data_IF_969964474167
#
_entry.id   IF_969964474167
#
_cell.length_a   1.000
_cell.length_b   1.000
_cell.length_c   1.000
_cell.angle_alpha   90.00
_cell.angle_beta   90.00
_cell.angle_gamma   90.00
#
_symmetry.space_group_name_H-M   'P 1'
#
loop_
_entity.id
_entity.type
_entity.pdbx_description
1 polymer ?
#
# COMPACT_ATOMS: atom_id res chain seq x y z
N UNK A 1 8.86 77.66 10.42
CA UNK A 1 8.90 76.34 11.68
C UNK A 1 8.03 74.80 10.99
N UNK A 2 9.15 74.13 10.32
CA UNK A 2 8.54 72.69 10.05
C UNK A 2 8.73 71.93 10.44
N UNK A 3 7.51 70.74 11.24
CA UNK A 3 7.88 69.58 12.20
C UNK A 3 8.43 68.33 11.41
N UNK A 4 9.13 67.57 12.14
CA UNK A 4 10.39 66.83 11.74
C UNK A 4 9.04 65.72 11.32
N UNK A 5 9.89 64.93 10.80
CA UNK A 5 9.01 63.50 10.47
C UNK A 5 9.10 62.75 11.89
N UNK A 6 8.12 62.00 11.83
CA UNK A 6 8.01 60.64 13.01
C UNK A 6 8.33 59.36 11.95
N UNK A 7 9.53 58.43 12.29
CA UNK A 7 9.81 56.98 12.08
C UNK A 7 9.02 56.34 13.04
N UNK A 8 8.13 55.64 12.67
CA UNK A 8 7.90 53.94 12.71
C UNK A 8 8.19 53.08 12.12
N UNK A 9 9.09 52.81 12.18
CA UNK A 9 9.53 51.30 11.57
C UNK A 9 8.55 50.29 12.87
N UNK A 10 7.25 49.96 12.45
CA UNK A 10 7.06 48.57 12.58
C UNK A 10 7.57 46.93 11.68
N UNK A 11 8.34 46.99 12.39
CA UNK A 11 8.94 45.52 11.80
C UNK A 11 7.65 44.81 12.53
N UNK A 12 7.19 44.07 11.55
CA UNK A 12 5.91 43.02 11.39
C UNK A 12 6.78 41.65 11.54
N UNK A 13 7.52 41.51 12.72
CA UNK A 13 7.58 40.19 12.77
C UNK A 13 6.21 38.80 12.44
N UNK A 14 6.17 38.86 11.40
CA UNK A 14 5.44 37.06 10.86
C UNK A 14 6.16 35.94 11.45
N UNK A 15 5.74 35.57 12.17
CA UNK A 15 6.77 34.24 12.59
C UNK A 15 6.88 33.36 11.41
N UNK A 16 7.96 32.76 11.40
CA UNK A 16 8.92 32.23 10.44
C UNK A 16 8.96 31.05 11.26
N UNK A 17 7.64 29.96 11.51
CA UNK A 17 7.77 28.82 11.81
C UNK A 17 6.46 28.08 11.18
N UNK A 18 6.55 27.47 10.16
CA UNK A 18 6.18 25.97 9.60
C UNK A 18 6.37 25.71 8.79
N UNK A 19 8.17 25.61 8.06
CA UNK A 19 8.16 24.71 7.42
C UNK A 19 7.75 23.42 7.70
N UNK A 20 6.91 22.52 7.98
CA UNK A 20 6.75 21.30 8.31
C UNK A 20 7.47 20.62 7.24
N UNK A 21 8.29 19.99 7.53
CA UNK A 21 9.35 18.18 7.10
C UNK A 21 7.72 17.94 6.24
N UNK A 22 7.81 18.04 4.83
CA UNK A 22 6.92 17.18 4.11
C UNK A 22 7.61 15.38 4.72
N UNK A 23 6.58 15.54 5.48
CA UNK A 23 6.93 14.23 5.81
C UNK A 23 6.08 12.88 5.40
N UNK A 24 6.61 12.25 4.31
CA UNK A 24 6.01 11.51 3.66
C UNK A 24 5.47 10.27 4.45
N UNK A 25 4.38 9.99 4.46
CA UNK A 25 3.46 9.63 4.67
C UNK A 25 3.40 8.18 4.35
N UNK A 26 3.92 6.84 4.92
CA UNK A 26 4.11 6.02 3.97
C UNK A 26 2.74 4.83 5.05
N UNK A 27 2.47 4.48 4.18
CA UNK A 27 1.36 2.62 4.26
C UNK A 27 2.00 1.80 3.76
N UNK A 28 1.63 0.66 4.65
CA UNK A 28 1.90 -0.71 3.84
C UNK A 28 0.64 -1.01 4.03
N UNK A 29 0.35 -1.57 2.54
CA UNK A 29 -1.09 -2.19 2.43
C UNK A 29 -0.79 -3.97 1.88
N UNK A 30 -1.09 -4.56 3.16
CA UNK A 30 -1.74 -6.04 3.25
C UNK A 30 -2.62 -6.70 2.19
N UNK A 31 -2.66 -6.98 0.97
CA UNK A 31 -3.66 -7.77 0.28
C UNK A 31 -3.67 -8.97 0.38
N UNK A 32 -4.68 -9.29 0.87
CA UNK A 32 -5.76 -10.78 0.61
C UNK A 32 -5.00 -11.75 1.43
N UNK A 33 -3.94 -11.62 2.68
CA UNK A 33 -3.57 -12.30 3.26
C UNK A 33 -3.92 -13.35 4.11
N UNK A 34 -4.90 -14.34 3.97
CA UNK A 34 -6.00 -14.97 4.39
C UNK A 34 -5.46 -16.63 4.33
N UNK A 35 -5.71 -17.40 5.47
CA UNK A 35 -5.39 -18.62 5.48
C UNK A 35 -6.14 -19.41 4.30
N UNK A 36 -7.29 -19.14 3.71
CA UNK A 36 -7.96 -19.82 2.37
C UNK A 36 -7.45 -19.98 1.07
N UNK A 37 -6.05 -19.15 1.05
CA UNK A 37 -4.73 -19.33 0.13
C UNK A 37 -3.80 -20.68 0.41
N UNK A 38 -4.22 -21.20 1.58
CA UNK A 38 -3.10 -22.21 1.75
C UNK A 38 -4.40 -23.66 1.35
N UNK A 39 -5.41 -23.71 0.53
CA UNK A 39 -6.23 -24.49 -0.07
C UNK A 39 -5.55 -25.38 -0.97
N UNK A 40 -4.80 -26.83 -0.81
CA UNK A 40 -4.20 -27.33 -1.28
C UNK A 40 -4.29 -27.42 -3.57
N UNK A 41 -5.64 -26.96 -3.61
CA UNK A 41 -6.15 -27.80 -5.13
C UNK A 41 -7.15 -26.63 -5.56
N UNK A 42 -7.60 -25.49 -4.93
CA UNK A 42 -8.43 -24.32 -5.49
C UNK A 42 -7.94 -23.36 -6.36
N UNK A 43 -6.85 -23.22 -6.03
CA UNK A 43 -5.74 -21.80 -6.87
C UNK A 43 -5.02 -22.24 -7.65
N UNK A 44 -4.95 -23.26 -8.58
CA UNK A 44 -4.18 -23.48 -8.85
C UNK A 44 -2.90 -24.71 -8.77
N UNK A 45 -1.84 -24.73 -9.28
CA UNK A 45 -0.13 -25.12 -9.10
C UNK A 45 0.59 -24.34 -7.77
N UNK A 46 1.82 -25.04 -7.72
CA UNK A 46 2.14 -24.35 -6.93
C UNK A 46 2.48 -22.63 -6.96
N UNK A 47 2.33 -22.12 -5.12
CA UNK A 47 2.73 -20.80 -5.16
C UNK A 47 3.85 -20.64 -5.61
N UNK A 48 3.98 -19.54 -6.22
CA UNK A 48 5.38 -18.56 -6.24
C UNK A 48 5.64 -17.83 -5.43
N UNK A 49 7.67 -17.81 -5.15
CA UNK A 49 8.03 -16.96 -4.28
C UNK A 49 7.72 -17.47 -2.88
N UNK A 50 8.52 -19.10 -2.44
CA UNK A 50 8.96 -19.67 -1.71
C UNK A 50 8.95 -18.84 0.01
N UNK A 51 9.66 -17.40 -0.12
CA UNK A 51 9.89 -16.58 0.68
C UNK A 51 8.97 -15.88 1.14
N UNK A 52 7.62 -15.94 0.38
CA UNK A 52 6.55 -14.87 0.44
C UNK A 52 6.54 -14.77 1.92
N UNK A 53 5.85 -16.14 2.90
CA UNK A 53 5.43 -15.39 4.62
C UNK A 53 6.49 -14.68 5.01
N UNK A 54 7.79 -15.14 5.03
CA UNK A 54 8.76 -14.76 5.81
C UNK A 54 8.90 -13.51 5.44
N UNK A 55 8.98 -12.91 4.13
CA UNK A 55 8.91 -11.32 3.41
C UNK A 55 7.84 -10.44 4.06
N UNK A 56 6.97 -10.86 3.99
CA UNK A 56 5.67 -10.30 4.83
C UNK A 56 5.62 -10.29 6.01
N UNK A 57 5.93 -10.86 6.75
CA UNK A 57 6.20 -11.00 8.13
C UNK A 57 7.85 -9.64 8.58
N UNK A 58 8.37 -9.86 7.96
CA UNK A 58 9.55 -9.30 7.95
C UNK A 58 8.64 -7.59 7.86
N UNK A 59 8.75 -7.55 6.76
CA UNK A 59 7.67 -6.24 6.55
C UNK A 59 6.92 -5.96 7.24
N UNK A 60 6.11 -6.27 7.82
CA UNK A 60 4.96 -6.12 8.76
C UNK A 60 5.54 -6.07 9.98
N UNK A 61 6.42 -6.66 10.85
CA UNK A 61 7.09 -6.25 12.29
C UNK A 61 7.98 -4.86 12.01
N UNK A 62 8.91 -4.38 10.49
CA UNK A 62 9.58 -3.19 10.39
C UNK A 62 8.54 -2.03 10.41
N UNK A 63 7.52 -1.95 9.62
CA UNK A 63 5.98 -1.07 9.77
C UNK A 63 5.60 -0.86 10.87
N UNK A 64 5.62 -1.95 11.85
CA UNK A 64 4.81 -1.59 12.99
C UNK A 64 5.81 -1.33 14.33
N UNK A 65 7.06 -1.05 13.60
CA UNK A 65 8.25 -0.06 14.42
C UNK A 65 8.22 0.99 13.97
N UNK A 66 7.92 1.50 12.88
CA UNK A 66 8.24 2.44 12.19
C UNK A 66 7.56 3.46 12.72
N UNK A 67 7.54 4.97 13.01
CA UNK A 67 7.00 5.97 13.26
C UNK A 67 6.40 6.23 12.50
N UNK A 68 5.09 6.29 12.83
CA UNK A 68 4.40 7.51 11.97
C UNK A 68 3.87 6.55 10.72
N UNK A 69 4.07 4.96 10.36
CA UNK A 69 3.75 4.41 9.12
C UNK A 69 2.36 3.90 9.61
N UNK A 70 1.27 3.99 8.21
CA UNK A 70 0.19 3.66 8.26
C UNK A 70 0.39 1.73 8.23
N UNK A 71 -0.67 0.72 8.61
CA UNK A 71 -0.55 0.01 8.13
C UNK A 71 -2.35 -0.77 8.26
N UNK A 72 -2.53 -1.26 6.56
CA UNK A 72 -3.81 -1.32 6.05
C UNK A 72 -4.30 -2.70 5.23
N UNK A 73 -4.84 -3.97 6.24
CA UNK A 73 -4.69 -5.32 6.10
C UNK A 73 -6.26 -5.44 5.13
N UNK A 74 -6.05 -5.78 3.81
CA UNK A 74 -7.71 -6.10 3.36
C UNK A 74 -7.85 -7.33 3.24
N UNK A 75 -8.74 -7.86 3.46
CA UNK A 75 -9.44 -9.37 3.05
C UNK A 75 -10.36 -9.85 1.96
N UNK A 76 -10.31 -10.59 1.21
CA UNK A 76 -11.50 -10.98 0.12
C UNK A 76 -12.44 -11.38 0.60
N UNK A 77 -13.96 -11.20 0.93
CA UNK A 77 -14.82 -11.61 1.27
C UNK A 77 -15.56 -12.56 -0.32
N UNK A 78 -15.14 -13.50 -0.23
CA UNK A 78 -15.46 -14.23 -1.69
C UNK A 78 -17.16 -14.77 -2.02
N UNK A 79 -18.09 -14.20 -2.84
CA UNK A 79 -19.71 -14.33 -2.86
C UNK A 79 -19.79 -16.03 -2.97
N UNK A 80 -19.26 -16.41 -3.63
CA UNK A 80 -19.62 -18.49 -4.26
C UNK A 80 -19.39 -18.90 -2.84
N UNK A 81 -19.98 -19.23 -2.05
CA UNK A 81 -19.76 -20.51 -0.82
C UNK A 81 -18.88 -21.59 -0.87
N UNK A 82 -18.56 -22.22 -1.76
CA UNK A 82 -17.36 -23.01 -2.37
C UNK A 82 -15.96 -22.22 -2.15
N UNK A 83 -15.64 -21.21 -1.84
CA UNK A 83 -14.56 -20.31 -2.06
C UNK A 83 -14.00 -20.29 -0.84
N UNK A 84 -13.06 -20.59 -0.50
CA UNK A 84 -12.15 -21.10 0.36
C UNK A 84 -11.85 -19.39 1.25
N UNK A 85 -12.20 -18.84 0.80
CA UNK A 85 -12.25 -16.82 1.26
C UNK A 85 -13.89 -16.72 1.96
N UNK A 86 -14.91 -17.86 1.71
CA UNK A 86 -16.13 -17.10 2.08
C UNK A 86 -15.98 -16.78 3.53
N UNK A 87 -16.89 -15.95 3.67
CA UNK A 87 -17.13 -15.30 5.32
C UNK A 87 -17.29 -16.65 6.48
N UNK A 88 -17.88 -17.51 6.06
CA UNK A 88 -18.29 -18.96 6.69
C UNK A 88 -17.70 -19.71 6.68
N UNK A 89 -16.23 -19.63 5.92
CA UNK A 89 -15.37 -20.70 6.43
C UNK A 89 -13.85 -20.33 6.73
N UNK A 90 -13.08 -21.32 7.57
CA UNK A 90 -11.90 -20.72 8.29
C UNK A 90 -10.83 -20.14 7.68
N UNK A 91 -10.51 -20.54 6.22
CA UNK A 91 -10.19 -19.77 5.50
C UNK A 91 -10.34 -18.25 4.84
N UNK A 92 -11.10 -17.55 5.27
CA UNK A 92 -11.27 -16.38 5.51
C UNK A 92 -10.70 -15.68 6.27
N UNK A 93 -9.99 -16.07 7.26
CA UNK A 93 -9.67 -15.51 8.44
C UNK A 93 -7.91 -15.01 7.66
N UNK A 94 -7.36 -14.26 8.58
CA UNK A 94 -5.98 -13.60 8.04
C UNK A 94 -5.14 -15.22 8.64
N UNK A 95 -4.01 -14.86 7.69
CA UNK A 95 -2.73 -15.84 8.33
C UNK A 95 -1.80 -15.38 9.72
N UNK A 96 -1.78 -16.46 10.42
CA UNK A 96 -1.37 -16.20 11.50
C UNK A 96 -0.10 -15.57 11.76
N UNK A 97 1.04 -14.87 11.15
CA UNK A 97 2.02 -14.15 10.54
C UNK A 97 1.50 -13.04 10.22
N UNK A 98 0.38 -12.62 9.90
CA UNK A 98 -0.23 -11.25 9.72
C UNK A 98 -2.14 -10.64 10.07
N UNK A 99 -1.77 -11.49 11.66
CA UNK A 99 -2.98 -10.77 12.29
C UNK A 99 -2.78 -9.51 12.36
N UNK A 100 -4.13 -8.60 12.37
CA UNK A 100 -3.78 -7.39 12.26
C UNK A 100 -3.89 -6.47 13.75
N UNK A 101 -3.24 -6.32 14.19
CA UNK A 101 -3.62 -5.50 15.74
C UNK A 101 -4.86 -4.37 15.79
N UNK A 102 -5.12 -4.62 17.04
CA UNK A 102 -6.19 -3.37 16.86
C UNK A 102 -6.17 -2.22 16.88
N UNK A 103 -4.82 -1.44 16.45
CA UNK A 103 -4.89 0.03 15.72
C UNK A 103 -4.51 -0.15 14.13
N UNK A 104 -4.61 -1.00 14.30
CA UNK A 104 -4.66 -1.26 12.67
C UNK A 104 -5.76 -1.34 11.74
N UNK A 105 -5.61 -0.53 10.72
CA UNK A 105 -6.99 -0.64 9.52
C UNK A 105 -7.51 -1.73 8.62
N UNK A 106 -8.60 -2.22 8.81
CA UNK A 106 -8.54 -3.70 8.50
C UNK A 106 -10.56 -3.44 7.06
N UNK A 107 -9.97 -3.70 6.15
CA UNK A 107 -11.04 -3.53 4.71
C UNK A 107 -11.44 -4.51 4.55
N UNK A 108 -12.51 -5.17 4.24
CA UNK A 108 -13.14 -6.29 3.14
C UNK A 108 -13.66 -5.89 2.24
N UNK A 109 -13.02 -6.70 0.82
CA UNK A 109 -14.19 -6.74 -0.26
C UNK A 109 -14.78 -7.75 -0.87
N UNK A 110 -14.90 -7.51 -1.77
CA UNK A 110 -15.77 -9.01 -2.36
C UNK A 110 -15.43 -8.85 -4.16
N UNK A 111 -14.76 -8.41 -4.78
CA UNK A 111 -14.17 -7.45 -5.66
C UNK A 111 -12.42 -8.11 -5.72
N UNK A 112 -11.75 -7.82 -7.13
CA UNK A 112 -10.01 -7.52 -7.09
C UNK A 112 -9.61 -6.79 -6.30
N UNK A 113 -10.76 -5.66 -6.83
CA UNK A 113 -9.59 -4.01 -6.31
C UNK A 113 -9.72 -3.85 -5.06
N UNK A 114 -9.04 -3.52 -4.15
CA UNK A 114 -9.48 -2.55 -2.87
C UNK A 114 -10.21 -1.38 -2.83
N UNK A 115 -10.04 -1.18 -3.88
CA UNK A 115 -10.82 0.52 -4.07
C UNK A 115 -12.30 0.28 -4.22
N UNK A 116 -12.96 -0.88 -4.39
CA UNK A 116 -13.90 -1.06 -4.97
C UNK A 116 -14.76 -1.52 -3.88
N UNK A 117 -15.82 -0.98 -3.38
CA UNK A 117 -16.67 -1.11 -2.08
C UNK A 117 -15.90 -1.41 -0.52
N UNK A 118 -14.83 -0.14 -0.66
CA UNK A 118 -14.21 -0.48 0.36
C UNK A 118 -13.83 1.33 0.92
N UNK A 119 -13.26 1.45 1.70
CA UNK A 119 -12.68 3.41 2.53
C UNK A 119 -11.43 3.49 2.20
N UNK A 120 -10.74 2.72 1.22
CA UNK A 120 -9.37 2.69 0.81
C UNK A 120 -8.90 3.99 0.52
N UNK A 121 -9.58 4.25 -0.11
CA UNK A 121 -9.07 5.89 -1.02
C UNK A 121 -9.50 7.10 -0.59
N UNK A 122 -10.56 6.93 0.45
CA UNK A 122 -10.62 8.05 1.73
C UNK A 122 -10.15 7.75 2.89
N UNK A 123 -9.23 6.63 3.14
CA UNK A 123 -8.37 6.76 3.84
C UNK A 123 -6.80 7.01 3.70
N UNK A 124 -6.83 6.79 1.95
CA UNK A 124 -5.14 7.11 1.90
C UNK A 124 -5.18 8.66 1.63
N UNK A 125 -6.18 9.46 1.14
CA UNK A 125 -6.29 10.47 1.21
C UNK A 125 -6.41 11.46 2.69
N UNK A 126 -7.32 11.05 3.73
CA UNK A 126 -7.43 11.48 4.81
C UNK A 126 -6.10 11.55 5.52
N UNK A 127 -5.49 10.84 5.21
CA UNK A 127 -4.25 10.49 6.25
C UNK A 127 -2.88 11.14 5.22
N UNK A 128 -3.55 11.75 4.34
CA UNK A 128 -2.19 12.12 3.35
C UNK A 128 -0.78 11.11 3.32
N UNK A 129 -1.34 10.26 3.04
CA UNK A 129 -0.25 9.01 2.31
C UNK A 129 0.07 9.44 0.69
N UNK A 130 1.53 9.54 0.74
CA UNK A 130 2.24 9.93 -0.42
C UNK A 130 3.15 8.91 -0.67
N UNK A 131 3.29 8.20 0.22
CA UNK A 131 3.96 6.57 -0.66
C UNK A 131 2.87 5.36 0.22
N UNK A 132 2.84 3.98 -0.79
CA UNK A 132 2.01 3.08 -0.87
C UNK A 132 2.61 1.80 -1.26
N UNK A 133 3.14 1.17 -0.41
CA UNK A 133 3.77 -0.30 -0.25
C UNK A 133 2.91 -1.22 -0.26
N UNK A 134 3.16 -1.91 -1.24
CA UNK A 134 2.07 -3.11 -1.33
C UNK A 134 2.65 -4.39 -0.91
N UNK A 135 2.07 -5.33 -0.49
CA UNK A 135 2.44 -6.87 -0.63
C UNK A 135 1.19 -7.69 -0.43
N UNK A 136 1.30 -8.89 -0.93
CA UNK A 136 0.18 -9.93 -0.80
C UNK A 136 -0.50 -10.68 -1.79
N UNK A 137 -1.19 -10.91 -1.86
CA UNK A 137 -2.37 -12.24 -2.89
C UNK A 137 -3.24 -11.49 -4.02
N UNK A 138 -3.51 -12.38 -4.95
CA UNK A 138 -2.42 -12.72 -5.79
C UNK A 138 -1.87 -11.92 -6.73
N UNK A 139 -1.14 -12.11 -7.29
CA UNK A 139 0.02 -11.19 -7.84
C UNK A 139 -0.49 -10.63 -9.49
N UNK A 140 -1.28 -11.70 -10.15
CA UNK A 140 -2.58 -11.44 -11.24
C UNK A 140 -3.80 -11.17 -11.11
N UNK A 141 -4.39 -10.77 -9.69
CA UNK A 141 -5.51 -10.38 -9.18
C UNK A 141 -5.80 -9.53 -8.50
N UNK A 142 -6.07 -9.71 -7.60
CA UNK A 142 -6.08 -8.46 -6.23
C UNK A 142 -4.99 -7.70 -6.60
N UNK A 143 -3.65 -7.64 -6.11
CA UNK A 143 -2.67 -7.25 -6.08
C UNK A 143 -2.32 -6.32 -7.64
N UNK A 144 -2.48 -7.06 -8.67
CA UNK A 144 -2.54 -6.02 -9.71
C UNK A 144 -3.26 -4.99 -10.38
N UNK A 145 -4.98 -5.84 -9.91
CA UNK A 145 -5.90 -4.49 -10.13
C UNK A 145 -5.93 -3.59 -9.16
N UNK A 146 -5.38 -4.13 -7.80
CA UNK A 146 -5.45 -2.76 -7.00
C UNK A 146 -4.05 -1.53 -7.40
N UNK A 147 -2.98 -2.31 -7.56
CA UNK A 147 -1.76 -1.26 -8.21
C UNK A 147 -2.39 -0.41 -9.18
N UNK A 148 -2.78 -1.38 -10.72
CA UNK A 148 -3.49 -0.27 -11.40
C UNK A 148 -4.19 0.78 -10.68
N UNK A 149 -5.02 0.14 -9.80
CA UNK A 149 -6.20 1.62 -9.62
C UNK A 149 -5.61 2.86 -8.25
N UNK A 150 -4.48 2.18 -8.21
CA UNK A 150 -3.81 3.31 -7.34
C UNK A 150 -3.14 4.13 -7.80
N UNK A 151 -2.64 3.50 -9.19
CA UNK A 151 -2.17 4.52 -10.28
C UNK A 151 -2.94 5.52 -10.89
N UNK A 152 -4.37 5.27 -11.39
CA UNK A 152 -5.08 5.90 -12.25
C UNK A 152 -6.30 6.57 -11.65
N UNK A 153 -6.58 6.56 -10.15
CA UNK A 153 -6.64 7.20 -9.39
C UNK A 153 -6.61 8.24 -8.67
N UNK A 154 -4.90 8.43 -8.97
CA UNK A 154 -3.86 9.20 -8.57
C UNK A 154 -4.01 9.72 -6.97
N UNK A 155 -4.20 8.64 -6.20
CA UNK A 155 -4.62 8.22 -5.05
C UNK A 155 -3.29 9.10 -3.71
N UNK A 156 -2.22 8.86 -4.24
CA UNK A 156 -1.21 9.49 -3.80
C UNK A 156 -0.77 10.70 -3.97
N UNK A 157 -1.24 11.26 -4.85
CA UNK A 157 -0.83 12.75 -5.28
C UNK A 157 -0.93 13.86 -4.69
N UNK A 158 -0.09 15.22 -4.05
CA UNK A 158 -0.82 15.72 -3.43
C UNK A 158 0.07 17.47 -3.74
N UNK A 159 -0.23 18.61 -3.35
CA UNK A 159 -0.14 19.76 -3.72
C UNK A 159 1.17 19.98 -3.62
N UNK A 160 1.62 20.32 -4.83
CA UNK A 160 3.33 21.26 -5.30
C UNK A 160 3.58 22.10 -4.11
N UNK A 161 4.45 21.82 -3.87
CA UNK A 161 5.31 23.13 -2.46
C UNK A 161 4.72 24.53 -2.91
N UNK A 162 4.79 24.80 -3.40
CA UNK A 162 4.67 25.98 -4.25
C UNK A 162 3.32 26.85 -4.07
N UNK A 163 2.09 25.97 -4.01
CA UNK A 163 1.08 26.09 -3.27
C UNK A 163 -0.09 26.33 -4.77
N UNK A 164 0.13 26.18 -6.00
CA UNK A 164 -0.14 26.01 -6.79
C UNK A 164 -0.76 24.68 -7.03
N UNK A 165 -2.41 25.05 -7.04
CA UNK A 165 -3.43 23.99 -7.03
C UNK A 165 -3.59 23.35 -8.10
N UNK A 166 -2.90 23.81 -9.27
CA UNK A 166 -3.31 23.35 -10.68
C UNK A 166 -2.02 22.26 -10.99
N UNK A 167 -0.88 21.93 -9.91
CA UNK A 167 0.11 20.97 -9.90
C UNK A 167 0.34 19.95 -9.11
N UNK A 168 0.03 19.10 -9.06
CA UNK A 168 0.13 17.93 -7.92
C UNK A 168 1.19 17.33 -8.65
N UNK A 169 2.13 16.89 -7.57
CA UNK A 169 3.10 15.68 -6.85
C UNK A 169 2.90 14.39 -7.09
N UNK A 170 3.06 13.88 -8.25
CA UNK A 170 3.21 12.86 -7.92
C UNK A 170 3.20 11.54 -6.58
N UNK A 171 2.59 11.26 -5.87
CA UNK A 171 3.05 10.19 -5.07
C UNK A 171 3.41 8.85 -5.76
N UNK A 172 4.11 7.92 -4.41
CA UNK A 172 4.59 6.47 -5.20
C UNK A 172 3.87 5.45 -4.68
N UNK A 173 4.01 4.55 -5.06
CA UNK A 173 3.38 3.19 -5.53
C UNK A 173 4.79 2.16 -5.07
N UNK A 174 4.56 1.53 -4.43
CA UNK A 174 5.59 0.41 -4.58
C UNK A 174 4.91 -0.93 -4.21
N UNK A 175 5.45 -1.67 -5.18
CA UNK A 175 4.94 -3.07 -5.08
C UNK A 175 5.95 -4.07 -4.64
N UNK A 176 6.23 -4.68 -3.66
CA UNK A 176 7.24 -5.83 -2.97
C UNK A 176 7.07 -6.93 -3.51
N UNK A 177 8.00 -7.05 -4.42
CA UNK A 177 7.75 -8.28 -5.79
C UNK A 177 8.39 -9.42 -4.68
N UNK A 178 9.14 -9.66 -3.64
CA UNK A 178 8.95 -11.02 -3.12
C UNK A 178 8.40 -10.97 -2.12
N UNK A 179 7.74 -10.20 -1.84
CA UNK A 179 6.84 -10.42 -0.71
C UNK A 179 5.29 -10.27 -1.28
N UNK A 180 5.07 -10.97 -2.68
CA UNK A 180 3.99 -10.84 -3.53
C UNK A 180 3.82 -12.42 -4.21
N UNK A 181 2.63 -12.72 -4.66
CA UNK A 181 2.72 -14.35 -5.08
C UNK A 181 2.02 -14.64 -5.47
N UNK A 182 1.73 -15.64 -6.78
CA UNK A 182 0.35 -16.06 -7.07
C UNK A 182 0.41 -17.71 -7.42
N UNK A 183 0.00 -18.33 -8.11
CA UNK A 183 -0.19 -19.26 -8.18
C UNK A 183 -0.29 -20.03 -10.08
N UNK A 184 0.21 -20.99 -10.40
CA UNK A 184 0.36 -21.35 -11.58
C UNK A 184 -0.93 -21.09 -12.36
N UNK A 185 -1.10 -20.56 -13.51
CA UNK A 185 -2.54 -20.73 -14.31
C UNK A 185 -2.40 -21.51 -15.50
N UNK A 186 -3.62 -22.95 -15.97
CA UNK A 186 -3.39 -22.94 -17.04
C UNK A 186 -1.78 -24.06 -17.35
N UNK A 187 -1.40 -23.87 -18.31
CA UNK A 187 -0.17 -24.55 -18.75
C UNK A 187 1.33 -23.61 -18.13
N UNK A 188 0.92 -22.54 -17.29
CA UNK A 188 1.64 -21.45 -16.96
C UNK A 188 1.74 -21.96 -15.45
N UNK A 189 3.34 -22.03 -15.10
CA UNK A 189 3.60 -21.83 -13.36
C UNK A 189 3.67 -21.13 -13.03
N UNK A 190 3.39 -20.66 -11.53
CA UNK A 190 3.20 -19.34 -10.95
C UNK A 190 4.22 -18.55 -11.15
N UNK A 191 5.53 -19.02 -11.27
CA UNK A 191 6.65 -18.44 -11.09
C UNK A 191 6.91 -17.36 -12.63
N UNK A 192 6.49 -17.73 -13.65
CA UNK A 192 6.32 -16.96 -14.99
C UNK A 192 5.01 -16.59 -15.07
N UNK A 193 3.63 -16.52 -14.27
CA UNK A 193 2.85 -15.95 -14.17
C UNK A 193 3.26 -14.30 -13.09
N UNK A 194 4.25 -14.85 -12.11
CA UNK A 194 4.21 -13.54 -11.23
C UNK A 194 5.14 -12.78 -12.55
N UNK A 195 6.07 -12.90 -12.49
CA UNK A 195 6.84 -12.23 -13.83
C UNK A 195 6.71 -11.36 -14.23
N UNK A 196 5.88 -12.02 -15.17
CA UNK A 196 5.01 -11.35 -16.28
C UNK A 196 4.06 -9.92 -15.79
N UNK A 197 3.50 -10.49 -14.63
CA UNK A 197 2.60 -9.27 -13.85
C UNK A 197 3.78 -8.22 -13.38
N UNK A 198 4.63 -8.53 -12.91
CA UNK A 198 5.52 -7.76 -12.01
C UNK A 198 6.12 -6.56 -13.51
N UNK A 199 6.84 -6.90 -14.62
CA UNK A 199 6.83 -6.59 -15.73
C UNK A 199 5.79 -5.63 -16.12
N UNK A 200 5.11 -5.88 -16.05
CA UNK A 200 3.61 -5.29 -16.50
C UNK A 200 3.28 -4.25 -15.69
N UNK A 201 3.66 -4.54 -14.66
CA UNK A 201 3.21 -3.02 -13.48
C UNK A 201 4.29 -1.89 -13.50
N UNK A 202 5.66 -2.45 -13.64
CA UNK A 202 7.06 -2.13 -13.03
C UNK A 202 6.93 -0.82 -14.05
N UNK A 203 7.30 0.56 -13.71
CA UNK A 203 7.48 2.09 -14.07
C UNK A 203 6.10 2.54 -15.05
N UNK A 204 4.57 1.96 -15.31
CA UNK A 204 3.65 2.29 -15.75
C UNK A 204 2.69 2.64 -14.34
N UNK A 205 2.40 1.54 -13.28
CA UNK A 205 1.76 1.93 -12.31
C UNK A 205 2.51 1.47 -11.02
N UNK A 206 3.33 1.44 -10.79
CA UNK A 206 4.48 1.44 -9.78
C UNK A 206 5.79 0.88 -9.92
N UNK A 207 6.45 0.96 -8.90
CA UNK A 207 8.03 0.62 -8.76
C UNK A 207 8.05 -0.80 -8.13
N UNK A 208 8.20 -1.85 -8.62
CA UNK A 208 8.58 -2.95 -7.95
C UNK A 208 9.85 -3.11 -7.12
N UNK A 209 10.03 -3.32 -6.03
CA UNK A 209 11.18 -3.48 -5.31
C UNK A 209 11.04 -4.86 -4.49
N UNK A 210 12.16 -4.98 -3.26
CA UNK A 210 11.97 -6.01 -3.16
C UNK A 210 12.16 -5.77 -1.38
N UNK A 211 11.66 -6.63 -0.41
CA UNK A 211 11.53 -6.66 1.08
C UNK A 211 12.98 -6.34 1.67
N UNK A 212 14.57 -6.39 1.13
CA UNK A 212 15.28 -5.94 1.21
C UNK A 212 15.82 -4.37 1.12
N UNK A 213 15.02 -4.27 0.27
CA UNK A 213 15.02 -2.51 -0.60
C UNK A 213 14.24 -1.61 0.48
N UNK A 214 12.83 -2.22 0.73
CA UNK A 214 11.97 -1.34 1.94
C UNK A 214 12.52 -1.29 3.07
N UNK A 215 13.16 -2.59 3.33
CA UNK A 215 13.56 -2.64 4.95
C UNK A 215 14.68 -1.72 5.60
N UNK A 216 15.49 -1.59 4.33
CA UNK A 216 16.70 -0.24 4.34
C UNK A 216 16.12 1.00 4.52
N UNK A 217 15.17 1.05 3.18
CA UNK A 217 14.83 2.72 3.34
C UNK A 217 13.78 3.03 4.53
N UNK A 218 13.64 2.40 5.32
CA UNK A 218 12.66 2.14 6.86
C UNK A 218 13.88 2.45 7.90
N UNK A 219 14.93 2.10 7.86
CA UNK A 219 16.01 1.92 9.12
C UNK A 219 16.67 3.64 9.38
N UNK A 220 16.61 4.04 7.91
CA UNK A 220 16.90 5.74 7.65
C UNK A 220 16.01 6.60 7.68
N UNK A 221 15.04 6.53 8.41
CA UNK A 221 13.90 7.60 8.66
C UNK A 221 13.84 7.89 10.39
#
# INVERSE_FOLDING_TARGET
MLPSPVNEQQSTNLPQNNMAKAHSQTALLLVDIQQGFDHPTYWGSARSIPSFESNVSRLLSAFRKAPGAQIIHVRHHSIPHRSPLHPSCSGAAFQPYAVPLPNEVVLSKTVNSAFIGTDLEKILREREITKLVVCGLTTDHCVSTTVRMAGNLRVLDYPAQDGDYEVSTPGEVILVGDATATFGKGDFDGELVHAVHLASLNGEFCNVSTTEEILKGLDHV
#
